data_IF_553037714017
#
_entry.id   IF_553037714017
#
_cell.length_a   1.000
_cell.length_b   1.000
_cell.length_c   1.000
_cell.angle_alpha   90.00
_cell.angle_beta   90.00
_cell.angle_gamma   90.00
#
_symmetry.space_group_name_H-M   'P 1'
#
loop_
_entity.id
_entity.type
_entity.pdbx_description
1 polymer ?
#
# COMPACT_ATOMS: atom_id res chain seq x y z
N UNK A 1 -1.76 -12.85 22.22
CA UNK A 1 -1.49 -12.76 20.90
C UNK A 1 -0.86 -11.88 19.83
N UNK A 2 -0.83 -10.74 20.62
CA UNK A 2 0.59 -9.52 19.91
C UNK A 2 1.01 -9.16 21.78
N UNK A 3 2.28 -9.01 20.84
CA UNK A 3 3.40 -8.12 22.11
C UNK A 3 3.31 -6.79 22.12
N UNK A 4 3.35 -5.94 23.01
CA UNK A 4 3.50 -4.50 22.27
C UNK A 4 5.06 -4.19 21.96
N UNK A 5 4.33 -3.26 20.58
CA UNK A 5 5.78 -2.95 19.27
C UNK A 5 5.62 -4.15 18.31
N UNK A 6 5.11 -4.82 18.73
CA UNK A 6 5.81 -6.11 17.69
C UNK A 6 5.68 -5.91 16.09
N UNK A 7 5.42 -4.90 15.92
CA UNK A 7 5.62 -4.21 13.99
C UNK A 7 4.05 -4.88 13.45
N UNK A 8 3.23 -3.60 13.05
CA UNK A 8 2.45 -3.94 12.15
C UNK A 8 2.87 -5.27 11.05
N UNK A 9 3.40 -5.34 10.71
CA UNK A 9 4.23 -6.89 9.63
C UNK A 9 3.82 -7.94 10.49
N UNK A 10 3.47 -7.94 11.82
CA UNK A 10 3.25 -9.28 12.67
C UNK A 10 1.79 -9.24 12.93
N UNK A 11 1.30 -8.59 13.01
CA UNK A 11 -0.61 -8.08 12.97
C UNK A 11 -1.22 -8.98 12.37
N UNK A 12 -2.30 -9.78 12.43
CA UNK A 12 -2.94 -10.04 11.28
C UNK A 12 -4.45 -9.07 11.27
N UNK A 13 -4.15 -8.73 10.48
CA UNK A 13 -5.37 -7.30 9.71
C UNK A 13 -6.19 -7.94 9.47
N UNK A 14 -7.56 -7.06 9.38
CA UNK A 14 -8.89 -7.75 8.68
C UNK A 14 -8.31 -7.90 7.25
N UNK A 15 -8.87 -9.11 6.99
CA UNK A 15 -8.69 -9.52 5.22
C UNK A 15 -9.37 -8.34 4.32
N UNK A 16 -8.76 -7.94 3.17
CA UNK A 16 -9.24 -7.52 2.56
C UNK A 16 -8.18 -7.41 1.14
N UNK A 17 -8.56 -6.35 0.32
CA UNK A 17 -7.33 -5.98 -0.62
C UNK A 17 -6.32 -5.35 -0.37
N UNK A 18 -6.00 -4.39 0.64
CA UNK A 18 -4.59 -4.17 1.19
C UNK A 18 -3.35 -5.69 1.07
N UNK A 19 -4.02 -6.60 1.93
CA UNK A 19 -3.35 -7.78 2.72
C UNK A 19 -3.05 -8.74 1.05
N UNK A 20 -4.17 -8.93 0.38
CA UNK A 20 -4.06 -9.81 -0.94
C UNK A 20 -3.30 -9.20 -1.81
N UNK A 21 -3.19 -8.07 -2.61
CA UNK A 21 -2.42 -6.76 -3.10
C UNK A 21 -1.04 -7.04 -2.66
N UNK A 22 -0.99 -6.79 -1.67
CA UNK A 22 0.66 -6.47 -1.14
C UNK A 22 1.52 -8.40 -1.18
N UNK A 23 0.55 -9.22 -1.09
CA UNK A 23 0.86 -10.69 -1.24
C UNK A 23 1.13 -11.21 -2.62
N UNK A 24 0.22 -10.94 -2.95
CA UNK A 24 0.32 -11.05 -5.02
C UNK A 24 1.22 -9.99 -5.33
N UNK A 25 1.76 -9.29 -5.22
CA UNK A 25 3.12 -8.40 -5.48
C UNK A 25 4.40 -9.15 -4.64
N UNK A 26 4.47 -9.38 -3.65
CA UNK A 26 5.38 -9.99 -3.03
C UNK A 26 5.43 -11.46 -3.90
N UNK A 27 4.71 -12.47 -3.91
CA UNK A 27 4.25 -13.72 -4.66
C UNK A 27 5.17 -13.87 -6.32
N UNK A 28 4.65 -12.42 -6.98
CA UNK A 28 5.14 -12.23 -7.92
C UNK A 28 6.75 -11.87 -8.51
N UNK A 29 7.15 -11.41 -7.54
CA UNK A 29 8.83 -10.86 -7.50
C UNK A 29 8.57 -9.14 -7.77
N UNK A 30 7.58 -8.31 -7.67
CA UNK A 30 7.08 -7.08 -8.29
C UNK A 30 8.92 -6.43 -7.45
N UNK A 31 9.06 -4.96 -8.23
CA UNK A 31 10.45 -4.47 -7.66
C UNK A 31 9.74 -3.30 -7.56
N UNK A 32 8.62 -2.69 -6.83
CA UNK A 32 8.51 -1.55 -6.31
C UNK A 32 9.28 -1.69 -5.12
N UNK A 33 9.59 -0.70 -4.59
CA UNK A 33 10.63 -0.25 -3.00
C UNK A 33 9.37 -0.29 -1.94
N UNK A 34 10.39 -1.35 -0.62
CA UNK A 34 8.98 -1.17 0.23
C UNK A 34 8.07 -0.50 0.75
N UNK A 35 8.37 0.93 0.67
CA UNK A 35 7.81 1.75 0.84
C UNK A 35 6.36 1.72 0.31
N UNK A 36 6.77 1.55 -1.15
CA UNK A 36 5.53 1.13 -2.51
C UNK A 36 4.88 0.12 -1.58
N UNK A 37 5.33 -0.96 -1.30
CA UNK A 37 4.40 -1.93 -0.72
C UNK A 37 4.00 -1.67 0.17
N UNK A 38 4.99 -1.19 1.06
CA UNK A 38 3.84 -0.67 2.88
C UNK A 38 2.63 0.00 2.78
N UNK A 39 2.53 0.88 1.43
CA UNK A 39 1.44 2.00 1.33
C UNK A 39 0.47 0.76 0.59
N UNK A 40 0.76 0.27 -0.28
CA UNK A 40 -0.25 -0.99 -0.74
C UNK A 40 -0.76 -2.05 0.70
N UNK A 41 -0.38 -1.83 1.53
CA UNK A 41 -0.34 -3.25 2.71
C UNK A 41 -1.36 -2.08 3.46
N UNK A 42 -0.82 -1.34 3.80
CA UNK A 42 -1.67 -0.50 4.76
C UNK A 42 -2.36 0.87 4.77
N UNK A 43 -2.65 1.01 3.23
CA UNK A 43 -3.30 2.43 2.90
C UNK A 43 -5.03 2.50 3.57
N UNK A 44 -5.33 0.89 3.87
CA UNK A 44 -6.63 1.32 4.13
C UNK A 44 -6.68 1.42 6.06
N UNK A 45 -5.71 1.07 6.80
CA UNK A 45 -5.68 1.41 8.13
C UNK A 45 -5.65 2.63 8.65
N UNK A 46 -7.14 3.49 8.33
CA UNK A 46 -7.27 4.60 9.03
C UNK A 46 -7.35 4.85 10.43
N UNK A 47 -7.49 4.00 10.78
CA UNK A 47 -7.35 4.01 12.94
C UNK A 47 -6.12 4.87 13.08
N UNK A 48 -4.77 3.77 12.34
CA UNK A 48 -3.47 4.01 12.51
C UNK A 48 -2.82 5.57 12.04
N UNK A 49 -3.28 5.49 10.45
CA UNK A 49 -2.67 6.31 9.68
C UNK A 49 -3.01 8.11 9.60
N UNK A 50 -4.67 7.60 10.35
CA UNK A 50 -5.38 9.47 10.04
C UNK A 50 -5.97 9.27 12.05
N UNK A 51 -6.08 8.36 12.64
CA UNK A 51 -6.63 8.27 13.59
C UNK A 51 -5.59 8.41 14.93
N UNK A 52 -4.70 8.08 14.46
CA UNK A 52 -3.26 7.76 15.80
C UNK A 52 -3.30 6.86 16.78
N UNK A 53 -4.24 6.16 16.64
CA UNK A 53 -4.91 5.26 17.22
C UNK A 53 -3.63 3.20 17.07
N UNK A 54 -3.40 2.32 17.66
CA UNK A 54 -2.24 1.43 17.24
C UNK A 54 -1.27 1.33 17.58
N UNK A 55 -0.72 3.03 17.85
CA UNK A 55 0.85 3.11 18.49
C UNK A 55 1.26 1.71 19.25
N UNK A 56 0.67 1.43 19.71
CA UNK A 56 1.31 0.00 21.09
C UNK A 56 1.52 -0.87 20.16
N UNK A 57 0.92 -1.04 18.63
CA UNK A 57 1.52 -2.54 18.04
C UNK A 57 2.60 -1.83 17.18
N UNK A 58 2.64 -0.18 17.12
CA UNK A 58 3.46 -0.10 15.73
C UNK A 58 5.11 -0.02 16.49
N UNK A 59 6.23 -0.57 15.49
CA UNK A 59 7.82 -0.83 15.97
C UNK A 59 8.50 0.69 14.90
N UNK A 60 9.47 0.34 14.97
CA UNK A 60 10.57 1.61 14.76
C UNK A 60 10.04 2.05 12.87
N UNK A 61 9.98 0.66 12.03
CA UNK A 61 9.97 0.92 10.78
C UNK A 61 8.52 1.23 10.81
N UNK A 62 7.59 1.44 11.52
CA UNK A 62 6.17 1.57 10.89
C UNK A 62 5.88 3.19 11.11
N UNK A 63 6.67 3.51 12.00
CA UNK A 63 7.14 5.02 12.54
C UNK A 63 7.87 5.98 11.35
N UNK A 64 8.62 4.90 10.55
CA UNK A 64 9.41 5.52 9.52
C UNK A 64 8.54 5.60 8.62
N UNK A 65 7.47 4.59 8.60
CA UNK A 65 6.74 4.26 6.90
C UNK A 65 5.43 5.17 7.04
N UNK A 66 5.09 5.79 8.40
CA UNK A 66 3.75 6.92 8.72
C UNK A 66 4.22 7.88 7.55
N UNK A 67 5.11 8.73 7.68
CA UNK A 67 5.19 9.72 6.30
C UNK A 67 4.98 9.33 4.94
N UNK A 68 5.33 8.47 4.32
CA UNK A 68 4.64 7.60 2.70
C UNK A 68 3.08 7.28 3.06
N UNK A 69 2.55 6.98 3.87
CA UNK A 69 0.97 6.41 3.72
C UNK A 69 0.48 7.67 3.53
N UNK A 70 0.83 8.55 4.69
CA UNK A 70 0.10 9.67 4.70
C UNK A 70 0.39 10.74 3.47
N UNK A 71 1.04 10.84 3.20
CA UNK A 71 1.26 11.28 1.68
C UNK A 71 0.71 10.31 0.17
N UNK A 72 0.43 9.29 0.39
CA UNK A 72 -0.20 8.40 -0.41
C UNK A 72 -2.00 8.90 0.20
N UNK A 73 -2.20 8.58 0.92
CA UNK A 73 -3.55 8.72 1.23
C UNK A 73 -4.10 9.97 0.94
N UNK A 74 -3.43 11.05 0.81
CA UNK A 74 -3.66 12.52 -0.18
C UNK A 74 -4.18 12.31 -1.53
N UNK A 75 -3.54 11.40 -2.17
CA UNK A 75 -4.08 11.10 -3.85
C UNK A 75 -5.13 10.11 -3.72
N UNK A 76 -4.78 9.04 -2.95
CA UNK A 76 -5.91 8.11 -2.82
C UNK A 76 -7.06 8.64 -2.73
N UNK A 77 -7.28 9.75 -1.16
CA UNK A 77 -8.13 10.31 -1.05
C UNK A 77 -9.01 11.32 -2.31
N UNK A 78 -8.10 12.65 -2.22
CA UNK A 78 -8.57 13.34 -2.93
C UNK A 78 -8.43 13.72 -4.45
N UNK A 79 -8.09 12.60 -4.84
CA UNK A 79 -8.15 12.64 -6.64
C UNK A 79 -9.71 11.87 -6.99
N UNK A 80 -10.05 11.29 -6.20
CA UNK A 80 -11.66 10.95 -6.49
C UNK A 80 -13.03 12.33 -7.00
N UNK A 81 -12.98 12.18 -8.09
CA UNK A 81 -13.57 13.28 -8.96
C UNK A 81 -14.50 12.56 -9.67
N UNK A 82 -15.99 12.98 -10.08
CA UNK A 82 -16.73 12.76 -10.90
C UNK A 82 -16.20 12.64 -12.57
N UNK A 83 -15.35 13.54 -12.71
CA UNK A 83 -14.44 13.49 -14.04
C UNK A 83 -13.39 12.81 -14.08
N UNK A 84 -13.48 11.27 -15.10
CA UNK A 84 -12.52 10.59 -15.49
C UNK A 84 -11.68 10.70 -16.49
N UNK A 85 -10.46 10.29 -15.82
CA UNK A 85 -9.12 10.68 -16.90
C UNK A 85 -9.38 10.15 -18.55
N UNK A 86 -9.04 10.80 -19.35
CA UNK A 86 -8.84 9.74 -20.42
C UNK A 86 -7.71 8.61 -20.38
N UNK A 87 -8.28 7.40 -20.48
CA UNK A 87 -7.65 6.02 -20.16
C UNK A 87 -6.48 5.95 -21.06
N UNK A 88 -6.92 5.69 -22.96
CA UNK A 88 -6.12 5.87 -23.64
C UNK A 88 -4.83 6.85 -23.93
N UNK A 89 -4.68 7.87 -23.69
CA UNK A 89 -3.74 8.66 -23.15
C UNK A 89 -3.05 8.33 -22.49
N UNK A 90 -3.21 8.13 -20.79
CA UNK A 90 -2.24 7.64 -19.92
C UNK A 90 -2.03 6.15 -19.69
N UNK A 91 -2.44 5.33 -20.31
CA UNK A 91 -2.41 3.98 -20.81
C UNK A 91 -0.50 3.63 -21.22
N UNK A 92 -0.25 4.47 -21.99
CA UNK A 92 1.26 4.08 -22.34
C UNK A 92 2.31 4.24 -21.34
N UNK A 93 2.16 5.22 -20.36
CA UNK A 93 2.87 5.94 -19.53
C UNK A 93 2.66 4.54 -18.23
N UNK A 94 1.53 4.76 -17.68
CA UNK A 94 1.38 3.20 -17.10
C UNK A 94 2.26 1.61 -17.47
N UNK A 95 1.43 1.64 -18.85
CA UNK A 95 2.20 0.35 -19.52
C UNK A 95 3.50 0.22 -19.12
N UNK A 96 4.27 1.32 -19.11
CA UNK A 96 5.85 1.74 -19.01
C UNK A 96 6.23 1.22 -17.56
N UNK A 97 5.56 1.69 -16.82
CA UNK A 97 6.07 1.67 -15.56
C UNK A 97 5.32 -0.06 -14.77
N UNK A 98 4.48 -0.84 -15.60
CA UNK A 98 3.66 -2.13 -15.38
C UNK A 98 5.34 -2.81 -15.98
N UNK A 99 5.58 -2.39 -17.33
CA UNK A 99 7.11 -3.57 -17.70
C UNK A 99 8.34 -3.38 -17.02
N UNK A 100 8.56 -1.95 -16.38
CA UNK A 100 9.63 -2.09 -15.40
C UNK A 100 9.20 -2.49 -14.47
N UNK A 101 7.86 -2.90 -13.15
CA UNK A 101 8.01 -2.68 -12.09
C UNK A 101 7.79 -4.41 -11.65
N UNK A 102 6.58 -4.50 -12.34
CA UNK A 102 5.32 -5.97 -12.70
C UNK A 102 5.06 -6.65 -13.95
N UNK A 103 6.26 -6.66 -14.72
CA UNK A 103 5.95 -7.45 -16.20
C UNK A 103 5.27 -8.59 -16.35
N UNK A 104 4.71 -8.50 -17.29
CA UNK A 104 4.07 -9.91 -17.81
C UNK A 104 2.77 -10.27 -17.04
N UNK A 105 2.88 -11.84 -17.61
CA UNK A 105 1.52 -12.07 -16.63
C UNK A 105 1.66 -12.70 -15.05
N UNK A 106 0.99 -11.58 -14.43
CA UNK A 106 0.93 -12.18 -12.96
C UNK A 106 0.24 -13.24 -12.75
N UNK A 107 0.07 -13.47 -11.23
CA UNK A 107 -0.70 -14.84 -10.60
C UNK A 107 -1.35 -14.33 -9.93
N UNK A 108 -2.79 -14.03 -9.50
CA UNK A 108 -3.66 -13.75 -8.78
C UNK A 108 -4.37 -14.95 -7.59
#
# INVERSE_FOLDING_TARGET
>A
MYEPNCGLSNVQMSWGHDEYMYQVLIHNGSKIPKEGLYMVRFHSFYPWHSGGDYDHLCNGEDREMMPWIKEFNQFDLYSKADTLPDVEKVKPYYQSLIDKYCPGKLKW
#
